data_IF_088833007309
#
_entry.id   IF_088833007309
#
_cell.length_a   1.000
_cell.length_b   1.000
_cell.length_c   1.000
_cell.angle_alpha   90.00
_cell.angle_beta   90.00
_cell.angle_gamma   90.00
#
_symmetry.space_group_name_H-M   'P 1'
#
loop_
_entity.id
_entity.type
_entity.pdbx_description
1 polymer ?
#
# COMPACT_ATOMS: atom_id res chain seq x y z
N UNK A 1 -19.35 -19.19 -6.82
CA UNK A 1 -18.34 -18.62 -7.45
C UNK A 1 -17.99 -17.49 -8.71
N UNK A 2 -17.47 -16.84 -8.64
CA UNK A 2 -16.91 -15.52 -9.38
C UNK A 2 -17.14 -16.29 -11.07
N UNK A 3 -18.02 -15.45 -12.01
CA UNK A 3 -17.21 -15.97 -13.32
C UNK A 3 -15.60 -15.63 -13.92
N UNK A 4 -15.16 -14.40 -13.53
CA UNK A 4 -13.70 -14.60 -13.85
C UNK A 4 -13.09 -14.40 -12.65
N UNK A 5 -11.65 -14.98 -12.89
CA UNK A 5 -11.24 -15.36 -11.68
C UNK A 5 -9.48 -15.20 -11.62
N UNK A 6 -8.97 -14.66 -11.22
CA UNK A 6 -7.19 -14.42 -11.08
C UNK A 6 -6.36 -15.37 -12.29
N UNK A 7 -7.20 -16.86 -11.85
CA UNK A 7 -6.37 -18.13 -13.08
C UNK A 7 -6.95 -17.94 -13.85
N UNK A 8 -8.11 -17.21 -14.26
CA UNK A 8 -8.56 -17.20 -16.01
C UNK A 8 -7.56 -16.07 -16.46
N UNK A 9 -7.06 -14.89 -16.00
CA UNK A 9 -6.87 -13.98 -16.36
C UNK A 9 -5.26 -13.77 -16.20
N UNK A 10 -4.56 -14.76 -15.60
CA UNK A 10 -3.31 -14.81 -15.72
C UNK A 10 -2.78 -15.66 -16.29
N UNK A 11 -4.01 -16.47 -16.90
CA UNK A 11 -3.69 -18.03 -18.07
C UNK A 11 -2.49 -17.38 -19.34
N UNK A 12 -1.44 -18.23 -18.90
CA UNK A 12 -0.33 -18.47 -20.23
C UNK A 12 0.44 -16.83 -19.90
N UNK A 13 0.38 -16.14 -18.54
CA UNK A 13 1.53 -15.48 -18.28
C UNK A 13 2.60 -15.75 -17.86
N UNK A 14 2.78 -16.45 -17.86
CA UNK A 14 4.23 -17.55 -17.12
C UNK A 14 4.50 -18.45 -18.56
N UNK A 15 4.23 -18.51 -19.66
CA UNK A 15 4.45 -19.54 -20.43
C UNK A 15 5.77 -18.84 -21.07
N UNK A 16 6.25 -18.06 -21.36
CA UNK A 16 7.31 -17.28 -21.59
C UNK A 16 8.77 -16.29 -20.70
N UNK A 17 8.09 -16.57 -19.65
CA UNK A 17 8.37 -15.89 -18.40
C UNK A 17 8.32 -16.67 -16.90
N UNK A 18 9.46 -16.53 -16.14
CA UNK A 18 9.27 -17.36 -14.68
C UNK A 18 8.50 -17.06 -13.95
N UNK A 19 7.38 -17.25 -13.56
CA UNK A 19 6.40 -17.06 -12.21
C UNK A 19 7.54 -16.70 -11.19
N UNK A 20 7.24 -15.10 -10.45
CA UNK A 20 8.42 -15.05 -9.61
C UNK A 20 8.11 -15.68 -8.50
N UNK A 21 9.13 -15.82 -7.48
CA UNK A 21 8.67 -16.83 -5.89
C UNK A 21 8.95 -15.76 -4.68
N UNK A 22 7.73 -14.68 -5.52
CA UNK A 22 7.40 -13.41 -3.92
C UNK A 22 6.67 -14.29 -2.62
N UNK A 23 7.13 -13.81 -1.67
CA UNK A 23 6.01 -14.28 -0.46
C UNK A 23 5.88 -12.85 -0.19
N UNK A 24 6.37 -11.84 0.08
CA UNK A 24 5.56 -9.98 -0.17
C UNK A 24 5.56 -9.64 -1.49
N UNK A 25 4.99 -8.68 -1.44
CA UNK A 25 5.05 -7.53 -2.46
C UNK A 25 4.71 -5.82 -2.08
N UNK A 26 5.16 -4.90 -2.30
CA UNK A 26 5.16 -3.63 -2.35
C UNK A 26 4.14 -2.97 -3.38
N UNK A 27 3.19 -2.11 -2.79
CA UNK A 27 2.33 -1.58 -3.95
C UNK A 27 2.68 -0.18 -3.79
N UNK A 28 3.16 0.26 -5.04
CA UNK A 28 3.44 1.90 -5.10
C UNK A 28 2.34 2.78 -5.58
N UNK A 29 1.42 3.12 -4.73
CA UNK A 29 0.41 4.31 -5.47
C UNK A 29 0.88 5.82 -5.27
N UNK A 30 1.69 5.73 -6.35
CA UNK A 30 2.26 7.41 -6.94
C UNK A 30 2.56 7.20 -8.25
N UNK A 31 2.76 8.85 -8.45
CA UNK A 31 2.88 9.24 -9.38
C UNK A 31 4.07 8.57 -10.31
N UNK A 32 4.58 8.61 -11.51
CA UNK A 32 5.86 8.67 -12.30
C UNK A 32 7.09 8.53 -11.47
N UNK A 33 7.01 10.04 -11.18
CA UNK A 33 8.16 10.57 -10.34
C UNK A 33 8.33 10.07 -8.93
N UNK A 34 7.32 10.47 -8.14
CA UNK A 34 6.91 9.19 -6.99
C UNK A 34 7.55 7.37 -6.78
N UNK A 35 6.76 7.44 -7.96
CA UNK A 35 7.30 6.10 -8.08
C UNK A 35 8.77 5.73 -8.15
N UNK A 36 9.06 6.11 -9.20
CA UNK A 36 10.63 6.13 -9.35
C UNK A 36 11.55 6.40 -8.10
N UNK A 37 11.11 7.40 -6.91
CA UNK A 37 11.96 7.80 -5.95
C UNK A 37 11.76 6.39 -4.93
N UNK A 38 10.26 6.01 -5.23
CA UNK A 38 10.04 5.03 -3.94
C UNK A 38 11.50 3.43 -4.80
N UNK A 39 11.02 3.00 -5.82
CA UNK A 39 11.87 2.42 -6.33
C UNK A 39 13.39 2.21 -6.22
N UNK A 40 14.11 3.32 -6.48
CA UNK A 40 15.11 3.95 -5.60
C UNK A 40 15.44 3.74 -4.51
N UNK A 41 14.72 4.31 -3.60
CA UNK A 41 14.74 4.57 -2.21
C UNK A 41 14.73 2.87 -1.89
N UNK A 42 13.84 1.94 -2.32
CA UNK A 42 13.93 0.32 -2.01
C UNK A 42 15.21 -0.30 -2.31
N UNK A 43 15.65 0.12 -3.19
CA UNK A 43 17.02 -0.17 -4.10
C UNK A 43 16.39 -1.57 -5.12
N UNK A 44 15.19 -0.92 -5.74
CA UNK A 44 14.42 -2.69 -6.37
C UNK A 44 14.88 -2.41 -8.05
N UNK A 45 15.37 -4.17 -8.29
CA UNK A 45 15.56 -4.00 -10.11
C UNK A 45 14.02 -3.86 -10.74
N UNK A 46 14.23 -3.35 -12.25
CA UNK A 46 13.33 -3.85 -13.10
C UNK A 46 13.74 -5.45 -13.44
N UNK A 47 12.23 -6.02 -13.31
CA UNK A 47 12.14 -7.37 -13.57
C UNK A 47 12.14 -7.91 -15.28
N UNK A 48 12.18 -6.86 -15.65
CA UNK A 48 12.22 -7.20 -17.48
C UNK A 48 11.09 -7.68 -18.36
N UNK A 49 10.17 -8.00 -17.40
CA UNK A 49 8.61 -8.25 -17.91
C UNK A 49 7.30 -8.23 -16.78
N UNK A 50 5.95 -7.98 -17.08
CA UNK A 50 5.46 -7.45 -16.91
C UNK A 50 4.50 -8.57 -15.81
N UNK A 51 4.11 -8.64 -14.98
CA UNK A 51 3.69 -9.78 -13.89
C UNK A 51 2.13 -9.83 -14.04
N UNK A 52 1.94 -8.56 -13.40
CA UNK A 52 0.06 -8.59 -13.58
C UNK A 52 -0.40 -7.78 -14.54
N UNK A 53 -1.63 -8.33 -14.58
CA UNK A 53 -2.48 -7.92 -15.74
C UNK A 53 -3.14 -6.54 -15.66
N UNK A 54 -3.74 -6.64 -13.89
CA UNK A 54 -3.86 -5.25 -13.62
C UNK A 54 -3.43 -3.98 -13.94
N UNK A 55 -2.22 -3.89 -14.16
CA UNK A 55 -1.67 -3.16 -14.17
C UNK A 55 -1.87 -1.81 -15.53
N UNK A 56 -2.55 -2.94 -16.77
CA UNK A 56 -2.93 -2.33 -17.61
C UNK A 56 -0.94 -2.45 -18.69
N UNK A 57 -1.36 -2.14 -20.04
CA UNK A 57 -0.40 -1.84 -21.12
C UNK A 57 -0.63 -0.39 -21.64
N UNK A 58 0.18 0.76 -21.26
CA UNK A 58 0.38 1.77 -21.84
C UNK A 58 1.40 1.86 -22.99
N UNK A 59 0.77 2.36 -24.07
CA UNK A 59 1.69 1.99 -25.60
C UNK A 59 2.66 3.49 -25.30
N UNK A 60 3.88 3.69 -25.32
CA UNK A 60 4.83 4.54 -25.50
C UNK A 60 4.94 4.98 -23.44
N UNK A 61 4.99 4.29 -22.85
CA UNK A 61 5.51 4.26 -21.47
C UNK A 61 6.88 3.35 -21.12
N UNK A 62 7.67 4.57 -21.18
CA UNK A 62 9.16 3.75 -21.05
C UNK A 62 9.56 2.57 -19.59
N UNK A 63 8.46 3.17 -18.87
CA UNK A 63 9.15 2.40 -17.12
C UNK A 63 8.45 1.10 -17.16
N UNK A 64 9.53 0.27 -16.71
CA UNK A 64 8.47 -0.99 -16.13
C UNK A 64 8.13 -0.82 -14.91
N UNK A 65 6.74 -1.59 -14.52
CA UNK A 65 5.45 -1.30 -13.58
C UNK A 65 6.49 -2.53 -12.40
N UNK A 66 7.22 -3.57 -12.78
CA UNK A 66 7.38 -4.72 -11.85
C UNK A 66 9.09 -4.42 -11.66
N UNK A 67 8.95 -4.52 -10.37
CA UNK A 67 10.88 -4.81 -10.00
C UNK A 67 10.55 -5.36 -9.26
N UNK A 68 12.22 -6.01 -8.69
CA UNK A 68 12.32 -7.43 -7.41
C UNK A 68 13.24 -6.51 -6.84
N UNK A 69 13.11 -6.89 -5.32
CA UNK A 69 14.24 -6.36 -4.21
C UNK A 69 14.63 -7.18 -3.47
N UNK A 70 15.68 -7.93 -3.85
CA UNK A 70 16.27 -8.95 -2.62
C UNK A 70 16.76 -8.46 -1.62
N UNK A 71 16.30 -9.27 -0.77
CA UNK A 71 16.97 -8.87 1.10
C UNK A 71 17.18 -10.62 1.64
N UNK A 72 18.70 -10.47 1.38
CA UNK A 72 19.57 -12.21 1.53
C UNK A 72 18.28 -13.20 0.55
N UNK A 73 17.90 -13.87 1.46
CA UNK A 73 17.53 -15.10 0.29
C UNK A 73 16.33 -14.59 -0.37
N UNK A 74 15.32 -13.71 0.49
CA UNK A 74 13.79 -13.29 0.42
C UNK A 74 14.01 -12.44 -1.26
N UNK A 75 13.08 -13.18 -1.98
CA UNK A 75 12.60 -11.69 -3.08
C UNK A 75 11.36 -11.32 -2.82
N UNK A 76 11.36 -10.10 -3.08
CA UNK A 76 10.32 -8.80 -2.72
C UNK A 76 9.34 -8.66 -3.90
N UNK A 77 8.74 -8.91 -4.60
CA UNK A 77 7.84 -7.72 -5.45
C UNK A 77 7.73 -6.29 -5.41
N UNK A 78 8.08 -5.54 -6.43
CA UNK A 78 8.08 -3.87 -6.35
C UNK A 78 6.79 -3.57 -7.79
N UNK A 79 5.67 -3.36 -7.34
CA UNK A 79 4.70 -2.90 -8.06
C UNK A 79 5.31 -1.19 -8.04
N UNK A 80 5.11 -0.97 -8.76
CA UNK A 80 5.39 0.64 -9.10
C UNK A 80 4.31 1.08 -9.71
N UNK A 81 3.96 2.42 -9.55
CA UNK A 81 2.77 3.19 -10.13
C UNK A 81 1.81 2.17 -10.43
N UNK A 82 1.14 1.89 -9.09
CA UNK A 82 -0.20 1.88 -9.09
C UNK A 82 -1.30 2.33 -9.67
N UNK A 83 -2.42 3.04 -9.79
CA UNK A 83 -3.36 3.75 -9.97
C UNK A 83 -4.19 4.17 -8.65
N UNK A 84 -4.87 5.33 -8.62
CA UNK A 84 -5.48 5.66 -7.36
C UNK A 84 -6.79 4.69 -7.55
N UNK A 85 -7.18 4.68 -5.97
CA UNK A 85 -8.39 3.61 -5.95
C UNK A 85 -8.43 2.33 -6.06
N UNK A 86 -9.29 2.22 -4.86
CA UNK A 86 -9.98 0.87 -4.53
C UNK A 86 -10.23 -0.26 -6.30
N UNK A 87 -10.57 -0.19 -6.71
CA UNK A 87 -10.67 -1.11 -8.02
C UNK A 87 -9.14 -1.96 -8.51
N UNK A 88 -8.68 -0.85 -8.83
CA UNK A 88 -6.95 -1.67 -9.14
C UNK A 88 -6.77 -2.31 -8.03
N UNK A 89 -6.42 -1.59 -6.39
CA UNK A 89 -5.85 -2.02 -5.50
C UNK A 89 -6.32 -3.61 -5.15
N UNK A 90 -7.53 -4.04 -5.72
CA UNK A 90 -8.51 -5.29 -5.21
C UNK A 90 -7.72 -5.89 -6.06
N UNK A 91 -7.33 -5.74 -7.39
CA UNK A 91 -7.39 -6.96 -8.89
C UNK A 91 -5.92 -7.00 -8.44
N UNK A 92 -5.20 -6.13 -8.20
CA UNK A 92 -3.73 -6.22 -7.94
C UNK A 92 -3.30 -7.50 -6.72
N UNK A 93 -4.27 -7.28 -5.64
CA UNK A 93 -3.94 -8.07 -4.07
C UNK A 93 -4.44 -9.48 -4.91
N UNK A 94 -5.32 -9.72 -5.36
CA UNK A 94 -5.81 -10.87 -6.07
C UNK A 94 -5.00 -11.54 -6.56
N UNK A 95 -4.50 -10.94 -8.07
CA UNK A 95 -3.28 -11.58 -8.88
C UNK A 95 -2.43 -11.54 -8.15
N UNK A 96 -1.74 -10.94 -7.29
CA UNK A 96 -0.80 -11.28 -5.93
C UNK A 96 -0.96 -13.03 -5.12
N UNK A 97 -2.51 -13.03 -4.89
CA UNK A 97 -2.66 -14.37 -4.06
C UNK A 97 -2.58 -15.00 -5.24
N UNK A 98 -2.98 -14.93 -5.99
CA UNK A 98 -2.68 -16.06 -7.14
C UNK A 98 -1.05 -16.42 -7.57
N UNK A 99 -0.35 -15.73 -7.36
CA UNK A 99 0.75 -16.08 -8.01
C UNK A 99 1.67 -16.75 -6.20
N UNK A 100 0.74 -16.58 -4.86
CA UNK A 100 1.80 -17.12 -3.81
C UNK A 100 1.83 -16.71 -2.72
N UNK A 101 1.83 -14.76 -3.00
CA UNK A 101 2.10 -13.82 -2.21
C UNK A 101 1.16 -13.78 -0.88
N UNK A 102 1.98 -13.43 0.54
CA UNK A 102 1.12 -13.84 1.50
C UNK A 102 1.11 -12.67 2.52
N UNK A 103 1.88 -11.50 1.80
CA UNK A 103 2.06 -10.21 2.79
C UNK A 103 2.16 -9.72 1.67
N UNK A 104 1.38 -8.05 1.80
CA UNK A 104 1.56 -7.04 1.20
C UNK A 104 1.59 -5.59 2.21
N UNK A 105 2.58 -4.61 1.29
CA UNK A 105 2.64 -3.13 2.00
C UNK A 105 2.31 -2.53 1.05
N UNK A 106 0.88 -1.50 1.04
CA UNK A 106 0.68 -0.39 0.30
C UNK A 106 1.42 0.84 0.92
N UNK A 107 2.42 1.37 -0.21
CA UNK A 107 2.90 2.35 0.16
C UNK A 107 2.35 3.86 -0.87
N UNK A 108 1.92 4.72 -0.08
CA UNK A 108 1.76 6.02 -0.73
C UNK A 108 1.13 7.17 0.05
N UNK A 109 0.70 8.26 -0.47
CA UNK A 109 0.50 9.68 0.30
C UNK A 109 -1.53 9.57 1.05
N UNK A 110 -1.12 10.40 1.58
CA UNK A 110 -2.67 10.39 2.76
C UNK A 110 -2.64 11.52 2.88
N UNK A 111 -4.19 12.26 2.82
CA UNK A 111 -4.54 13.75 3.73
C UNK A 111 -4.36 13.48 5.05
N UNK A 112 -4.32 14.43 5.51
CA UNK A 112 -4.53 14.76 7.24
C UNK A 112 -5.98 15.58 7.04
N UNK A 113 -7.12 14.97 8.27
CA UNK A 113 -8.51 15.54 8.82
C UNK A 113 -7.87 15.86 9.80
N UNK A 114 -7.21 14.91 10.78
CA UNK A 114 -6.93 15.45 12.41
C UNK A 114 -5.78 16.75 12.41
N UNK A 115 -6.61 17.61 13.28
CA UNK A 115 -5.31 18.68 13.62
C UNK A 115 -4.22 18.66 14.39
N UNK A 116 -4.01 17.48 15.02
CA UNK A 116 -2.88 16.77 15.99
C UNK A 116 -2.02 16.22 15.09
N UNK A 117 -1.99 15.84 13.71
CA UNK A 117 -1.85 14.88 12.65
C UNK A 117 -1.47 16.15 11.46
N UNK A 118 0.04 16.54 11.11
CA UNK A 118 0.73 17.79 10.65
C UNK A 118 1.34 17.00 8.82
N UNK A 119 1.31 17.75 8.52
CA UNK A 119 1.89 17.12 6.69
C UNK A 119 3.17 17.04 7.27
N UNK A 120 3.41 16.07 6.19
CA UNK A 120 5.08 15.15 6.43
C UNK A 120 5.27 14.15 7.34
N UNK A 121 3.74 13.75 8.79
CA UNK A 121 3.85 12.84 9.18
C UNK A 121 3.75 11.57 8.52
N UNK A 122 4.90 10.34 8.80
CA UNK A 122 4.95 9.18 8.45
C UNK A 122 3.56 8.83 9.12
N UNK A 123 3.32 7.94 8.67
CA UNK A 123 1.89 6.92 9.26
C UNK A 123 1.65 5.26 8.74
N UNK A 124 1.32 4.74 9.86
CA UNK A 124 0.75 3.32 9.09
C UNK A 124 -0.47 3.44 9.74
N UNK A 125 -1.71 2.82 9.10
CA UNK A 125 -3.37 2.76 8.77
C UNK A 125 -2.75 1.25 9.58
N UNK A 126 -3.44 1.24 10.92
CA UNK A 126 -3.83 0.64 11.78
C UNK A 126 -5.21 -0.36 11.34
N UNK A 127 -6.34 1.10 11.18
CA UNK A 127 -7.67 0.85 11.33
C UNK A 127 -7.70 0.97 9.70
N UNK A 128 -9.17 1.12 9.26
CA UNK A 128 -9.42 1.19 7.59
C UNK A 128 -10.92 1.48 7.97
N UNK A 129 -11.54 2.54 7.86
CA UNK A 129 -13.14 2.49 7.40
C UNK A 129 -13.09 2.30 6.05
N UNK A 130 -14.39 1.67 6.08
CA UNK A 130 -15.16 1.02 4.84
C UNK A 130 -15.89 1.71 4.24
N UNK A 131 -15.92 2.77 3.52
CA UNK A 131 -16.95 4.32 3.03
C UNK A 131 -17.29 3.85 1.49
N UNK A 132 -15.65 3.42 0.82
CA UNK A 132 -15.52 3.20 -0.54
C UNK A 132 -16.24 2.01 -1.19
N UNK A 133 -16.80 2.11 -2.32
CA UNK A 133 -17.69 1.23 -3.07
C UNK A 133 -16.75 -0.67 -3.33
N UNK A 134 -15.62 -0.55 -3.62
CA UNK A 134 -14.70 -1.65 -4.02
C UNK A 134 -14.38 -2.35 -2.76
N UNK A 135 -14.39 -1.93 -1.33
CA UNK A 135 -14.38 -2.73 0.01
C UNK A 135 -15.80 -3.62 0.02
N UNK A 136 -16.59 -2.68 -0.32
CA UNK A 136 -18.34 -3.10 -0.09
C UNK A 136 -18.36 -4.54 -0.89
N UNK A 137 -17.77 -4.31 -1.85
CA UNK A 137 -17.79 -5.21 -2.98
C UNK A 137 -17.44 -6.98 -1.99
N UNK A 138 -16.45 -6.84 -0.86
CA UNK A 138 -15.49 -7.75 -0.32
C UNK A 138 -16.20 -8.24 1.22
N UNK A 139 -16.47 -6.95 1.87
CA UNK A 139 -17.29 -7.16 2.79
C UNK A 139 -18.42 -6.12 3.53
N UNK A 140 -19.06 -6.29 3.91
CA UNK A 140 -20.16 -5.72 4.92
C UNK A 140 -19.46 -4.61 6.60
N UNK A 141 -18.19 -5.22 6.31
CA UNK A 141 -17.78 -4.77 7.75
C UNK A 141 -17.35 -3.11 7.63
N UNK A 142 -18.01 -2.40 8.85
CA UNK A 142 -17.41 -0.83 8.50
C UNK A 142 -16.19 -0.52 9.07
N UNK A 143 -15.02 -1.40 9.29
CA UNK A 143 -13.65 -1.33 9.64
C UNK A 143 -13.56 -2.48 9.35
N UNK A 144 -12.00 -2.09 8.98
CA UNK A 144 -11.12 -3.42 8.94
C UNK A 144 -9.81 -3.16 9.89
N UNK A 145 -8.96 -3.98 9.89
CA UNK A 145 -7.69 -4.17 10.63
C UNK A 145 -6.52 -4.21 9.58
N UNK A 146 -5.16 -3.64 9.59
CA UNK A 146 -4.24 -3.47 9.33
C UNK A 146 -3.00 -5.19 9.95
N UNK A 147 -2.48 -5.61 9.25
CA UNK A 147 -2.08 -6.67 10.58
C UNK A 147 -1.09 -6.41 11.11
N UNK A 148 -1.91 -6.86 12.41
CA UNK A 148 -0.54 -6.31 13.44
C UNK A 148 0.62 -6.28 13.42
N UNK A 149 1.53 -7.78 12.98
CA UNK A 149 2.84 -7.94 13.18
C UNK A 149 3.71 -6.95 12.12
N UNK A 150 3.28 -6.56 10.69
CA UNK A 150 3.41 -5.68 9.56
C UNK A 150 3.21 -3.82 10.54
N UNK A 151 2.28 -3.86 11.42
CA UNK A 151 2.00 -2.67 11.98
C UNK A 151 3.21 -2.56 12.76
N UNK A 152 3.38 -3.52 13.54
CA UNK A 152 4.81 -3.55 14.99
C UNK A 152 5.83 -3.19 14.41
N UNK A 153 5.92 -3.92 13.12
CA UNK A 153 7.33 -3.97 12.65
C UNK A 153 7.60 -2.70 11.71
N UNK A 154 6.42 -1.96 11.16
CA UNK A 154 6.74 -0.63 10.48
C UNK A 154 6.53 0.38 11.65
N UNK A 155 6.50 -0.02 12.66
CA UNK A 155 6.42 1.39 14.04
C UNK A 155 7.76 1.09 14.53
N UNK A 156 8.72 -0.01 14.92
CA UNK A 156 9.87 0.10 15.19
C UNK A 156 10.71 0.00 14.07
N UNK A 157 10.99 0.13 12.83
CA UNK A 157 11.25 1.00 11.59
C UNK A 157 11.66 2.26 11.98
N UNK A 158 10.14 3.26 12.13
CA UNK A 158 9.86 4.13 12.17
C UNK A 158 11.45 4.92 13.66
N UNK A 159 10.94 3.72 14.60
CA UNK A 159 11.60 4.32 15.69
C UNK A 159 13.12 4.66 15.54
N UNK A 160 13.63 3.38 14.87
CA UNK A 160 15.25 3.35 14.38
C UNK A 160 15.62 4.26 13.87
N UNK A 161 14.62 4.96 12.61
CA UNK A 161 14.89 5.93 11.57
C UNK A 161 14.52 7.24 12.36
N UNK A 162 14.09 7.03 13.58
CA UNK A 162 13.73 8.31 14.39
C UNK A 162 12.69 9.30 13.52
N UNK A 163 11.92 8.54 12.48
CA UNK A 163 11.31 9.33 11.90
C UNK A 163 9.65 9.50 12.56
N UNK A 164 9.49 8.88 13.63
CA UNK A 164 8.30 9.06 14.53
C UNK A 164 6.72 8.53 13.93
N UNK A 165 6.51 7.66 13.46
CA UNK A 165 5.93 6.88 12.80
C UNK A 165 4.28 6.50 13.49
N UNK A 166 3.76 7.25 12.79
CA UNK A 166 1.92 7.10 13.77
C UNK A 166 1.11 6.17 13.66
N UNK A 167 0.11 5.44 14.46
CA UNK A 167 -0.68 4.86 13.94
C UNK A 167 -2.30 5.55 13.89
N UNK A 168 -2.49 4.97 12.96
CA UNK A 168 -3.79 5.89 12.37
C UNK A 168 -4.92 5.34 12.07
N UNK A 169 -6.27 5.60 12.07
CA UNK A 169 -7.52 5.20 11.61
C UNK A 169 -7.39 6.22 10.04
N UNK A 170 -7.60 5.40 9.29
CA UNK A 170 -8.39 5.60 7.31
C UNK A 170 -8.90 5.50 7.29
N UNK A 171 -9.92 6.76 6.63
CA UNK A 171 -10.83 6.45 5.50
C UNK A 171 -10.67 6.68 3.80
N UNK A 172 -11.09 5.65 3.47
CA UNK A 172 -11.56 5.37 2.18
C UNK A 172 -12.24 6.31 1.36
N UNK A 173 -11.63 6.82 0.41
CA UNK A 173 -12.97 7.58 -0.88
C UNK A 173 -12.07 7.31 -2.24
N UNK A 174 -13.58 6.73 -2.91
CA UNK A 174 -13.70 6.70 -4.21
C UNK A 174 -13.89 8.02 -5.19
N UNK A 175 -14.19 9.44 -4.25
CA UNK A 175 -14.50 10.07 -4.80
C UNK A 175 -13.23 11.60 -4.16
N UNK A 176 -12.66 11.97 -4.13
CA UNK A 176 -11.78 13.60 -4.10
C UNK A 176 -12.03 14.38 -3.79
N UNK A 177 -13.16 14.86 -4.86
CA UNK A 177 -13.41 16.16 -5.30
C UNK A 177 -15.08 15.92 -4.58
N UNK A 178 -15.43 14.90 -3.35
CA UNK A 178 -16.38 15.47 -3.17
C UNK A 178 -15.88 14.88 -1.51
N UNK A 179 -14.79 15.79 -0.79
CA UNK A 179 -14.14 15.57 0.67
C UNK A 179 -14.94 17.26 0.45
N UNK A 180 -16.28 17.02 1.00
CA UNK A 180 -16.91 18.39 1.75
C UNK A 180 -16.72 18.65 3.00
N UNK A 181 -16.94 19.69 3.81
CA UNK A 181 -16.59 19.84 5.05
C UNK A 181 -17.41 18.70 5.59
N UNK A 182 -18.86 18.82 5.88
CA UNK A 182 -19.65 17.65 6.30
C UNK A 182 -19.42 16.44 6.18
N UNK A 183 -18.32 15.75 4.77
CA UNK A 183 -18.13 14.51 4.85
C UNK A 183 -16.96 14.19 5.56
N UNK A 184 -16.40 15.18 5.38
CA UNK A 184 -14.97 15.09 6.39
C UNK A 184 -15.17 15.53 7.84
N UNK A 185 -16.08 15.88 8.27
CA UNK A 185 -16.41 15.78 9.97
C UNK A 185 -17.29 14.45 10.60
N UNK A 186 -18.27 13.61 9.35
CA UNK A 186 -18.86 12.81 9.36
C UNK A 186 -17.77 11.50 9.80
N UNK A 187 -16.43 11.38 9.04
CA UNK A 187 -15.17 10.72 9.09
C UNK A 187 -14.91 10.65 10.09
N UNK A 188 -14.18 12.27 10.80
CA UNK A 188 -13.88 12.17 12.01
C UNK A 188 -14.57 12.25 13.12
N UNK A 189 -15.87 12.14 12.91
CA UNK A 189 -16.85 11.17 13.97
C UNK A 189 -16.86 9.85 13.84
N UNK A 190 -16.32 9.34 13.39
CA UNK A 190 -16.06 8.02 12.91
C UNK A 190 -14.57 7.30 13.70
N UNK A 191 -14.00 8.50 14.24
CA UNK A 191 -12.33 8.42 14.04
C UNK A 191 -11.57 8.60 13.54
N UNK A 192 -11.80 8.83 12.21
CA UNK A 192 -10.56 8.92 11.20
C UNK A 192 -9.99 10.13 11.29
N UNK A 193 -8.80 9.84 11.06
CA UNK A 193 -7.38 10.72 11.04
C UNK A 193 -6.66 10.81 9.93
N UNK A 194 -6.76 10.29 8.59
CA UNK A 194 -6.42 10.42 7.68
C UNK A 194 -7.48 10.51 6.52
N UNK A 195 -7.18 10.32 5.31
CA UNK A 195 -8.24 9.95 4.19
C UNK A 195 -7.26 9.44 2.89
N UNK A 196 -7.74 8.54 1.73
CA UNK A 196 -6.75 7.95 0.97
C UNK A 196 -7.86 7.43 0.07
N UNK A 197 -7.53 6.59 -0.89
CA UNK A 197 -8.40 5.99 -1.86
C UNK A 197 -8.40 4.45 -1.65
N UNK A 198 -7.28 3.80 -1.57
CA UNK A 198 -7.26 2.49 -1.13
C UNK A 198 -7.03 1.40 -0.58
N UNK A 199 -6.09 2.24 1.09
CA UNK A 199 -6.69 1.33 2.42
C UNK A 199 -7.58 0.24 2.97
N UNK A 200 -9.07 0.64 2.52
CA UNK A 200 -9.82 -0.04 2.99
C UNK A 200 -10.13 -1.63 1.61
N UNK A 201 -10.01 -1.03 0.72
CA UNK A 201 -10.22 -2.05 -0.87
C UNK A 201 -8.62 -2.86 -0.54
N UNK A 202 -7.46 -2.43 0.03
CA UNK A 202 -6.66 -3.58 0.15
C UNK A 202 -6.33 -4.40 1.21
N UNK A 203 -7.05 -4.20 2.41
CA UNK A 203 -7.26 -4.59 3.65
C UNK A 203 -8.68 -5.67 3.44
N UNK A 204 -9.62 -5.43 2.54
CA UNK A 204 -10.15 -5.92 1.90
C UNK A 204 -10.72 -7.08 1.44
N UNK A 205 -9.86 -7.18 0.68
CA UNK A 205 -9.39 -8.05 -0.76
C UNK A 205 -8.24 -8.68 -0.02
N UNK A 206 -7.53 -8.04 0.39
CA UNK A 206 -6.39 -9.09 1.42
C UNK A 206 -7.01 -10.09 2.23
N UNK A 207 -7.91 -9.25 3.16
CA UNK A 207 -8.71 -10.31 4.10
C UNK A 207 -9.41 -11.79 2.90
N UNK A 208 -10.01 -11.41 2.24
CA UNK A 208 -10.46 -12.07 1.64
C UNK A 208 -9.68 -13.66 0.84
N UNK A 209 -8.42 -13.26 0.46
CA UNK A 209 -7.61 -13.63 0.00
C UNK A 209 -6.86 -14.59 0.71
N UNK A 210 -6.95 -13.94 2.18
CA UNK A 210 -6.04 -14.72 3.23
C UNK A 210 -4.44 -14.27 2.98
N UNK A 211 -3.84 -13.07 2.87
CA UNK A 211 -2.95 -12.15 2.71
C UNK A 211 -2.74 -11.01 4.04
N UNK A 212 -1.46 -11.44 4.92
CA UNK A 212 -1.66 -9.85 5.44
C UNK A 212 -0.96 -8.85 5.02
N UNK A 213 -1.81 -7.75 5.45
CA UNK A 213 -1.37 -6.56 4.44
C UNK A 213 -1.48 -5.43 5.60
N UNK A 214 -0.46 -4.34 4.95
CA UNK A 214 -0.26 -2.92 6.27
C UNK A 214 -0.84 -1.66 4.57
N UNK A 215 -1.11 -0.87 5.22
CA UNK A 215 -0.73 0.70 4.69
C UNK A 215 0.36 1.55 5.41
N UNK A 216 1.41 1.63 4.58
CA UNK A 216 2.18 2.76 5.09
C UNK A 216 2.60 4.24 4.13
N UNK A 217 2.52 5.22 4.71
CA UNK A 217 2.05 6.24 4.02
C UNK A 217 2.82 7.79 4.82
N UNK A 218 2.74 8.85 4.22
CA UNK A 218 3.23 10.17 4.22
C UNK A 218 1.83 11.15 4.35
N UNK A 219 1.82 12.13 5.30
CA UNK A 219 0.47 13.03 4.78
C UNK A 219 1.03 13.83 4.01
N UNK A 220 0.85 13.98 2.83
CA UNK A 220 0.81 15.40 1.84
C UNK A 220 0.20 16.23 2.11
N UNK A 221 -0.41 16.29 2.22
CA UNK A 221 -1.73 17.47 2.04
C UNK A 221 -2.52 17.34 3.50
N UNK A 222 -3.52 18.77 3.89
CA UNK A 222 -4.36 18.55 4.93
C UNK A 222 -5.58 19.40 4.60
N UNK A 223 -6.66 18.87 5.42
CA UNK A 223 -7.59 19.62 5.32
C UNK A 223 -8.35 19.54 7.06
N UNK A 224 -6.80 20.17 7.84
CA UNK A 224 -6.96 20.32 9.15
C UNK A 224 -8.13 21.70 9.64
N UNK A 225 -8.33 22.80 9.02
CA UNK A 225 -8.31 24.04 8.98
C UNK A 225 -9.59 24.29 7.59
N UNK A 226 -10.45 25.52 7.84
CA UNK A 226 -11.44 25.93 6.90
C UNK A 226 -10.41 25.97 5.30
N UNK A 227 -9.99 25.85 4.95
CA UNK A 227 -9.03 25.96 3.75
C UNK A 227 -7.76 24.26 3.67
N UNK A 228 -8.03 23.75 2.52
CA UNK A 228 -6.93 22.99 2.02
C UNK A 228 -5.64 23.09 1.97
N UNK A 229 -4.94 22.46 2.84
CA UNK A 229 -3.34 22.55 2.77
C UNK A 229 -2.54 21.66 1.60
N UNK A 230 -2.02 22.75 0.31
CA UNK A 230 -1.75 21.82 -0.43
C UNK A 230 -0.62 20.92 -0.24
N UNK A 231 -0.29 20.11 -1.64
CA UNK A 231 0.69 19.19 -1.58
C UNK A 231 2.30 20.17 -2.00
N UNK A 232 2.75 19.54 -0.77
CA UNK A 232 4.55 20.16 -0.75
C UNK A 232 5.78 19.42 -0.13
N UNK A 233 6.66 19.65 -0.69
CA UNK A 233 8.00 19.06 -0.18
C UNK A 233 7.43 17.24 -0.09
N UNK A 234 6.92 16.67 -0.81
CA UNK A 234 6.65 15.49 -1.16
C UNK A 234 7.47 14.28 -1.56
N UNK A 235 8.68 15.17 -2.24
CA UNK A 235 9.98 14.17 -2.68
C UNK A 235 10.64 13.48 -1.72
N UNK A 236 11.12 14.33 -0.44
CA UNK A 236 11.56 14.25 0.85
C UNK A 236 10.54 13.04 1.70
N UNK A 237 9.15 13.30 1.66
CA UNK A 237 8.36 12.55 2.90
C UNK A 237 8.17 11.44 1.79
N UNK A 238 8.63 10.82 0.42
CA UNK A 238 8.83 9.68 -0.35
C UNK A 238 9.65 8.71 -0.13
N UNK A 239 11.08 9.81 -0.39
CA UNK A 239 12.20 8.98 -0.16
C UNK A 239 11.89 8.61 1.31
N UNK A 240 11.23 9.46 2.34
CA UNK A 240 11.57 8.56 3.76
C UNK A 240 10.69 7.29 3.86
N UNK A 241 9.28 7.14 3.28
CA UNK A 241 8.14 6.16 3.40
C UNK A 241 9.27 5.25 2.57
N UNK A 242 10.18 5.33 1.70
CA UNK A 242 10.92 4.32 1.21
C UNK A 242 11.80 3.35 2.19
N UNK A 243 12.62 4.52 2.45
CA UNK A 243 13.60 4.29 3.84
C UNK A 243 13.22 3.39 5.35
N UNK A 244 11.55 4.14 5.21
CA UNK A 244 10.67 2.88 6.54
C UNK A 244 10.80 1.85 5.99
N UNK A 245 9.83 1.64 4.61
CA UNK A 245 9.58 0.13 3.82
C UNK A 245 10.82 -0.51 4.26
N UNK A 246 12.26 -0.06 3.50
CA UNK A 246 13.24 -0.78 4.03
C UNK A 246 13.76 -1.58 4.91
N UNK A 247 13.87 -0.89 5.88
CA UNK A 247 14.27 -1.12 7.35
C UNK A 247 12.92 -1.87 7.50
N UNK A 248 11.91 -2.08 7.42
CA UNK A 248 10.94 -2.99 7.78
C UNK A 248 11.15 -4.15 7.12
N UNK A 249 11.12 -4.30 6.02
CA UNK A 249 11.68 -5.62 5.16
C UNK A 249 12.50 -6.34 5.82
N UNK A 250 13.76 -5.55 5.92
CA UNK A 250 15.09 -5.40 6.54
C UNK A 250 14.61 -6.49 7.86
N UNK A 251 14.39 -6.07 8.62
CA UNK A 251 13.92 -6.41 9.85
C UNK A 251 13.20 -7.97 9.57
N UNK A 252 12.30 -7.86 8.91
CA UNK A 252 11.39 -9.07 8.34
C UNK A 252 12.12 -10.33 8.09
N UNK A 253 13.10 -9.98 6.98
CA UNK A 253 13.68 -10.99 6.33
C UNK A 253 15.08 -11.40 7.18
N UNK A 254 15.73 -10.45 8.22
CA UNK A 254 16.92 -10.75 9.26
C UNK A 254 17.01 -12.47 10.28
N UNK A 255 18.19 -12.90 10.33
CA UNK A 255 17.71 -14.16 10.55
C UNK A 255 17.57 -14.24 11.88
N UNK A 256 17.70 -13.01 12.68
CA UNK A 256 17.24 -13.37 14.36
C UNK A 256 15.39 -13.25 14.23
N UNK A 257 14.81 -13.53 12.99
CA UNK A 257 13.24 -13.38 13.23
C UNK A 257 13.17 -14.64 13.06
N UNK A 258 13.63 -15.56 12.26
CA UNK A 258 13.22 -16.58 11.45
C UNK A 258 13.16 -18.25 12.48
N UNK A 259 14.23 -17.96 13.78
CA UNK A 259 13.89 -19.30 14.80
C UNK A 259 12.84 -18.87 15.86
N UNK A 260 12.27 -18.09 15.42
CA UNK A 260 10.48 -18.23 16.54
C UNK A 260 9.17 -18.64 15.80
N UNK A 261 9.25 -18.74 14.81
CA UNK A 261 8.38 -19.51 13.47
C UNK A 261 8.19 -21.02 13.44
N UNK A 262 9.00 -22.28 14.52
CA UNK A 262 9.66 -23.41 14.79
C UNK A 262 9.37 -24.17 15.48
N UNK A 263 8.43 -23.66 16.37
CA UNK A 263 8.12 -24.04 17.68
C UNK A 263 6.35 -24.44 17.97
#
# INVERSE_FOLDING_TARGET
MPYITPEVFMQGRFDDNPQPEWKTAVLCFRDLEGSGLLVQGLGARPLGYQVLTGMGEFPGNPLPYTHELAIGQARVGVIARCGWGGPQTAILVEELAYIGVTKIIGIGAVGSIDPAIPKGSQVVAQVALTTDGTSKAYTDAPELMGDALLCSLALAAGERLSTGVRKVCAVTTDAIYRETEAVVEAWRTKGAQVVNMETSALYAASATCGISSVWIGHVSDSMRGSEWEEWTGIEDMTVMSAKLVLAMLIEMYSPAVAENDGA
#
